data_IF_985615986396
#
_entry.id   IF_985615986396
#
_cell.length_a   1.000
_cell.length_b   1.000
_cell.length_c   1.000
_cell.angle_alpha   90.00
_cell.angle_beta   90.00
_cell.angle_gamma   90.00
#
_symmetry.space_group_name_H-M   'P 1'
#
loop_
_entity.id
_entity.type
_entity.pdbx_description
1 polymer ?
#
# COMPACT_ATOMS: atom_id res chain seq x y z
N UNK A 1 12.40 -58.82 27.89
CA UNK A 1 11.56 -58.01 26.67
C UNK A 1 11.70 -56.23 27.75
N UNK A 2 12.22 -55.30 27.22
CA UNK A 2 11.63 -53.93 27.86
C UNK A 2 11.05 -53.16 26.79
N UNK A 3 9.58 -53.42 27.15
CA UNK A 3 8.68 -52.32 26.19
C UNK A 3 9.09 -50.88 26.55
N UNK A 4 9.75 -50.21 25.09
CA UNK A 4 9.82 -48.30 25.28
C UNK A 4 8.66 -48.15 25.40
N UNK A 5 7.90 -47.97 26.50
CA UNK A 5 6.53 -47.18 25.78
C UNK A 5 7.08 -45.42 24.80
N UNK A 6 6.92 -45.34 23.82
CA UNK A 6 7.14 -43.69 23.11
C UNK A 6 5.60 -43.11 23.94
N UNK A 7 5.97 -42.42 24.49
CA UNK A 7 5.27 -41.36 24.89
C UNK A 7 4.80 -40.77 23.42
N UNK A 8 3.62 -40.69 23.38
CA UNK A 8 2.86 -40.05 21.91
C UNK A 8 2.37 -39.05 22.06
N UNK A 9 2.65 -37.65 22.98
CA UNK A 9 2.47 -36.47 23.30
C UNK A 9 2.33 -36.05 21.20
N UNK A 10 0.38 -35.71 21.57
CA UNK A 10 0.64 -35.20 20.38
C UNK A 10 0.90 -33.77 19.72
N UNK A 11 1.37 -33.02 21.39
CA UNK A 11 2.06 -31.58 21.17
C UNK A 11 3.39 -32.09 21.82
N UNK A 12 4.07 -31.25 20.85
CA UNK A 12 5.57 -30.34 20.80
C UNK A 12 5.81 -29.58 20.67
N UNK A 13 7.05 -29.02 21.29
CA UNK A 13 7.40 -27.57 21.21
C UNK A 13 8.24 -27.66 19.88
N UNK A 14 7.76 -26.46 19.06
CA UNK A 14 8.58 -26.76 17.49
C UNK A 14 10.00 -26.08 17.99
N UNK A 15 11.05 -26.80 17.14
CA UNK A 15 12.61 -25.95 17.46
C UNK A 15 12.43 -24.26 17.25
N UNK A 16 13.94 -23.59 17.91
CA UNK A 16 13.58 -22.47 17.75
C UNK A 16 13.74 -21.72 16.59
N UNK A 17 14.16 -22.44 15.72
CA UNK A 17 14.30 -21.82 13.98
C UNK A 17 13.14 -22.05 13.40
N UNK A 18 12.11 -23.10 13.71
CA UNK A 18 10.98 -23.23 12.74
C UNK A 18 10.06 -22.70 13.64
N UNK A 19 10.04 -22.26 14.51
CA UNK A 19 8.94 -21.10 15.34
C UNK A 19 9.43 -19.49 14.55
N UNK A 20 10.79 -19.42 14.84
CA UNK A 20 11.34 -18.10 13.82
C UNK A 20 10.52 -18.16 12.66
N UNK A 21 10.78 -19.07 12.19
CA UNK A 21 10.18 -19.16 10.57
C UNK A 21 8.47 -18.90 10.25
N UNK A 22 8.06 -19.25 11.16
CA UNK A 22 6.34 -19.41 11.51
C UNK A 22 6.26 -18.14 11.64
N UNK A 23 6.73 -17.50 12.20
CA UNK A 23 6.24 -15.89 13.16
C UNK A 23 7.04 -14.91 12.00
N UNK A 24 7.76 -15.36 10.86
CA UNK A 24 8.63 -14.16 10.46
C UNK A 24 7.52 -14.22 9.30
N UNK A 25 6.64 -15.24 8.97
CA UNK A 25 5.06 -15.04 7.90
C UNK A 25 4.44 -14.06 8.09
N UNK A 26 4.26 -13.59 9.34
CA UNK A 26 3.17 -12.59 10.07
C UNK A 26 4.18 -11.12 9.68
N UNK A 27 5.38 -11.07 9.53
CA UNK A 27 6.14 -10.09 9.35
C UNK A 27 6.23 -9.60 7.88
N UNK A 28 7.46 -10.86 7.90
CA UNK A 28 7.91 -10.84 6.06
C UNK A 28 7.21 -11.83 5.02
N UNK A 29 6.22 -10.96 4.33
CA UNK A 29 5.25 -12.17 3.49
C UNK A 29 5.86 -11.70 1.59
N UNK A 30 6.89 -10.83 1.60
CA UNK A 30 7.09 -10.43 0.38
C UNK A 30 8.58 -9.40 0.30
N UNK A 31 9.30 -9.04 -0.61
CA UNK A 31 10.46 -8.51 -0.58
C UNK A 31 9.85 -6.76 -0.18
N UNK A 32 8.26 -6.25 -0.94
CA UNK A 32 8.13 -4.80 -0.52
C UNK A 32 7.96 -4.76 1.09
N UNK A 33 7.75 -6.10 1.86
CA UNK A 33 7.53 -6.07 3.37
C UNK A 33 9.02 -5.61 4.18
N UNK A 34 9.78 -6.12 3.45
CA UNK A 34 11.68 -6.10 3.99
C UNK A 34 11.48 -4.51 3.47
N UNK A 35 11.03 -4.27 2.46
CA UNK A 35 11.64 -2.50 1.89
C UNK A 35 10.97 -1.88 3.27
N UNK A 36 9.76 -2.04 3.25
CA UNK A 36 8.79 -1.29 4.16
C UNK A 36 9.58 -1.50 5.75
N UNK A 37 9.59 -2.48 6.30
CA UNK A 37 10.02 -2.42 7.43
C UNK A 37 11.59 -1.68 7.97
N UNK A 38 12.77 -1.71 6.71
CA UNK A 38 14.07 -1.55 7.00
C UNK A 38 13.58 0.08 6.84
N UNK A 39 13.51 0.17 5.47
CA UNK A 39 12.81 2.09 5.58
C UNK A 39 12.28 2.28 7.19
N UNK A 40 11.59 2.07 7.10
CA UNK A 40 10.37 2.67 8.54
C UNK A 40 11.65 2.92 9.66
N UNK A 41 12.59 1.67 9.80
CA UNK A 41 13.54 1.86 11.08
C UNK A 41 14.77 2.92 10.49
N UNK A 42 15.30 2.87 9.62
CA UNK A 42 15.88 4.21 9.00
C UNK A 42 14.96 5.96 8.96
N UNK A 43 13.91 5.69 9.04
CA UNK A 43 13.20 7.16 9.49
C UNK A 43 13.09 7.02 10.74
N UNK A 44 12.81 5.78 11.76
CA UNK A 44 12.99 5.95 13.09
C UNK A 44 14.48 6.48 13.38
N UNK A 45 15.28 6.12 13.23
CA UNK A 45 16.67 6.34 13.36
C UNK A 45 17.24 7.60 12.82
N UNK A 46 16.40 8.82 12.46
CA UNK A 46 16.20 10.14 12.26
C UNK A 46 16.95 10.37 10.65
N UNK A 47 16.93 9.48 9.71
CA UNK A 47 17.75 9.29 8.27
C UNK A 47 16.98 11.22 7.99
N UNK A 48 18.03 11.43 7.09
CA UNK A 48 17.45 12.84 6.08
C UNK A 48 17.60 12.09 4.28
N UNK A 49 18.56 10.90 4.21
CA UNK A 49 18.85 10.22 3.07
C UNK A 49 18.99 8.87 3.40
N UNK A 50 17.68 8.44 2.36
CA UNK A 50 17.80 6.74 2.65
C UNK A 50 17.81 6.63 1.06
N UNK A 51 19.29 5.25 0.57
CA UNK A 51 19.21 4.90 -0.60
C UNK A 51 18.69 3.54 -0.52
N UNK A 52 17.95 3.12 -1.50
CA UNK A 52 17.44 1.72 -2.15
C UNK A 52 17.63 0.92 -2.99
N UNK A 53 18.34 -0.15 -2.99
CA UNK A 53 19.35 -0.93 -3.94
C UNK A 53 18.33 -2.36 -3.85
N UNK A 54 17.62 -2.46 -4.83
CA UNK A 54 16.62 -3.58 -5.42
C UNK A 54 17.55 -4.55 -6.74
N UNK A 55 17.75 -5.75 -6.32
CA UNK A 55 17.79 -6.96 -7.52
C UNK A 55 16.41 -7.84 -8.10
N UNK A 56 16.60 -8.68 -8.94
CA UNK A 56 15.41 -9.16 -9.24
C UNK A 56 14.28 -9.04 -8.60
N UNK A 57 13.89 -7.75 -8.52
CA UNK A 57 12.52 -7.52 -7.45
C UNK A 57 12.85 -7.84 -5.82
N UNK A 58 13.79 -7.59 -5.63
CA UNK A 58 13.83 -8.04 -4.37
C UNK A 58 13.98 -9.69 -3.85
N UNK A 59 14.45 -10.31 -4.36
CA UNK A 59 14.10 -11.98 -4.61
C UNK A 59 16.17 -12.06 -4.36
N UNK A 60 16.40 -11.76 -5.30
CA UNK A 60 18.04 -11.43 -5.24
C UNK A 60 18.35 -10.99 -4.28
N UNK A 61 18.25 -9.35 -3.84
CA UNK A 61 18.81 -8.33 -2.79
C UNK A 61 17.80 -7.25 -2.76
N UNK A 62 17.48 -6.58 -1.51
CA UNK A 62 17.51 -5.69 -0.78
C UNK A 62 18.58 -5.22 0.04
N UNK A 63 19.28 -3.81 -0.54
CA UNK A 63 19.80 -2.80 0.48
C UNK A 63 19.38 -1.78 0.85
N UNK A 64 19.48 -0.96 1.66
CA UNK A 64 18.71 -0.14 2.58
C UNK A 64 20.11 0.47 3.28
N UNK A 65 20.54 1.70 3.12
CA UNK A 65 21.65 2.68 3.32
C UNK A 65 20.67 3.91 3.73
N UNK A 66 20.99 4.29 5.13
CA UNK A 66 21.02 5.47 5.98
C UNK A 66 21.16 6.11 6.25
N UNK A 67 21.62 7.30 6.24
CA UNK A 67 22.70 8.02 7.52
C UNK A 67 22.34 8.80 8.99
N UNK A 68 21.24 7.71 9.16
CA UNK A 68 20.68 8.06 10.86
C UNK A 68 21.33 8.36 12.09
N UNK A 69 20.84 7.62 13.04
CA UNK A 69 21.95 7.98 14.05
C UNK A 69 22.66 6.60 14.50
N UNK A 70 22.77 5.25 13.64
CA UNK A 70 23.62 4.34 13.80
C UNK A 70 22.90 3.34 14.86
N UNK A 71 23.72 2.71 15.33
CA UNK A 71 24.18 1.41 16.36
C UNK A 71 25.45 1.00 17.11
N UNK A 72 25.81 1.03 18.13
CA UNK A 72 27.12 0.65 18.50
C UNK A 72 26.83 -0.96 18.23
N UNK A 73 27.97 -1.91 18.63
CA UNK A 73 28.58 -2.89 18.35
C UNK A 73 27.60 -3.77 19.40
N UNK A 74 27.07 -3.85 20.29
CA UNK A 74 25.88 -3.88 21.49
C UNK A 74 24.59 -4.09 21.12
N UNK A 75 24.49 -2.90 20.58
CA UNK A 75 22.73 -3.03 19.87
C UNK A 75 22.75 -3.52 18.73
N UNK A 76 23.81 -3.63 17.71
CA UNK A 76 23.83 -4.27 16.62
C UNK A 76 24.04 -5.33 16.55
N UNK A 77 24.54 -6.38 17.33
CA UNK A 77 23.92 -7.39 17.71
C UNK A 77 22.96 -7.68 18.26
N UNK A 78 22.09 -7.15 19.44
CA UNK A 78 20.95 -7.18 20.29
C UNK A 78 19.70 -7.21 18.90
N UNK A 79 20.09 -6.08 18.37
CA UNK A 79 18.81 -6.22 17.07
C UNK A 79 18.45 -7.01 15.92
N UNK A 80 19.11 -8.36 16.52
CA UNK A 80 18.79 -9.43 15.43
C UNK A 80 17.95 -10.46 17.31
N UNK A 81 18.12 -10.03 18.08
CA UNK A 81 17.47 -10.52 19.39
C UNK A 81 16.06 -10.63 19.11
N UNK A 82 14.72 -11.58 19.26
CA UNK A 82 13.67 -11.36 19.38
C UNK A 82 13.09 -10.33 20.55
N UNK A 83 11.92 -9.43 20.11
CA UNK A 83 11.57 -8.65 21.54
C UNK A 83 12.92 -7.73 21.83
N UNK A 84 13.66 -7.35 21.26
CA UNK A 84 14.65 -6.69 21.53
C UNK A 84 14.06 -4.99 20.38
N UNK A 85 14.21 -4.07 21.03
CA UNK A 85 13.68 -2.88 20.49
C UNK A 85 14.11 -1.42 21.82
N UNK A 86 14.65 -0.46 20.91
CA UNK A 86 15.08 0.75 21.91
C UNK A 86 13.67 1.86 21.74
N UNK A 87 12.34 1.58 20.76
CA UNK A 87 11.37 2.29 20.85
C UNK A 87 10.55 2.43 21.72
N UNK A 88 10.43 0.87 22.65
CA UNK A 88 9.41 0.74 23.76
C UNK A 88 10.01 0.51 25.29
N UNK A 89 9.40 0.81 26.42
CA UNK A 89 10.28 0.24 27.83
C UNK A 89 9.02 -0.57 28.26
N UNK A 90 7.62 0.40 28.10
CA UNK A 90 6.73 -0.04 29.13
C UNK A 90 5.19 -0.64 27.67
N UNK A 91 4.48 -1.15 28.84
CA UNK A 91 2.94 -1.55 27.84
C UNK A 91 2.48 -0.04 27.72
N UNK A 92 2.19 1.22 28.71
CA UNK A 92 1.56 2.05 28.53
C UNK A 92 2.27 2.84 27.38
N UNK A 93 3.34 2.93 27.13
CA UNK A 93 3.98 3.87 26.13
C UNK A 93 3.38 2.83 24.40
N UNK A 94 2.49 1.82 24.29
CA UNK A 94 1.60 1.22 23.29
C UNK A 94 0.53 2.23 23.02
N UNK A 95 0.46 2.81 23.89
CA UNK A 95 -0.38 3.82 23.43
C UNK A 95 0.03 5.37 22.93
N UNK A 96 -0.41 5.31 21.59
CA UNK A 96 0.27 6.81 20.92
C UNK A 96 1.91 6.70 20.63
N UNK A 97 1.86 5.36 19.87
CA UNK A 97 3.59 5.58 19.80
C UNK A 97 3.70 6.03 18.18
N UNK A 98 4.60 7.02 18.23
CA UNK A 98 5.09 7.91 17.47
C UNK A 98 6.17 7.48 16.65
N UNK A 99 6.80 6.27 17.23
CA UNK A 99 7.85 5.25 15.93
C UNK A 99 6.79 4.01 14.96
N UNK A 100 7.52 4.02 13.62
CA UNK A 100 6.91 3.38 13.21
C UNK A 100 7.14 2.28 13.35
N UNK A 101 7.87 1.64 14.04
CA UNK A 101 8.35 0.17 14.44
C UNK A 101 8.36 0.35 16.07
N UNK A 102 7.67 -0.53 16.67
CA UNK A 102 7.98 -1.30 18.13
C UNK A 102 8.27 -2.48 18.72
N UNK A 103 8.12 -3.29 17.71
CA UNK A 103 7.66 -5.06 18.40
C UNK A 103 9.27 -5.77 18.16
N UNK A 104 10.21 -4.67 18.11
CA UNK A 104 11.55 -5.61 17.66
C UNK A 104 11.46 -6.94 17.51
N UNK A 105 10.58 -7.27 16.16
CA UNK A 105 10.68 -8.19 15.67
C UNK A 105 10.80 -8.41 14.08
N UNK A 106 10.93 -7.38 13.17
CA UNK A 106 11.48 -6.88 11.77
C UNK A 106 12.54 -7.81 11.23
N UNK A 107 14.12 -7.33 11.97
CA UNK A 107 15.18 -7.82 11.67
C UNK A 107 15.38 -9.14 12.20
N UNK A 108 14.83 -9.74 13.03
CA UNK A 108 15.15 -11.58 13.51
C UNK A 108 14.21 -11.90 12.27
N UNK A 109 13.42 -11.59 12.21
CA UNK A 109 11.80 -12.11 11.29
C UNK A 109 12.73 -11.97 10.47
N UNK A 110 13.62 -10.83 9.32
CA UNK A 110 14.10 -10.79 7.96
C UNK A 110 15.07 -12.06 8.39
N UNK A 111 16.21 -11.90 9.07
CA UNK A 111 17.46 -12.89 9.52
C UNK A 111 17.19 -14.28 9.75
N UNK A 112 15.89 -14.89 9.88
CA UNK A 112 15.52 -16.16 10.35
C UNK A 112 15.05 -16.18 8.71
N UNK A 113 14.32 -15.61 7.36
CA UNK A 113 14.52 -16.40 6.59
C UNK A 113 15.04 -16.20 5.28
N UNK A 114 16.47 -14.97 5.22
CA UNK A 114 16.89 -14.56 4.17
C UNK A 114 18.52 -14.95 4.90
N UNK A 115 19.67 -14.33 3.95
CA UNK A 115 21.12 -13.89 4.66
C UNK A 115 20.93 -12.30 4.67
N UNK A 116 21.49 -11.88 6.41
CA UNK A 116 21.46 -10.58 6.29
C UNK A 116 22.56 -10.24 7.16
N UNK A 117 23.00 -8.78 6.76
CA UNK A 117 24.19 -8.16 6.60
C UNK A 117 24.08 -6.93 7.05
N UNK A 118 24.52 -6.62 8.39
CA UNK A 118 24.18 -5.31 8.95
C UNK A 118 25.27 -4.61 9.01
N UNK A 119 25.83 -3.43 8.39
CA UNK A 119 26.80 -2.40 8.29
C UNK A 119 26.46 -1.33 9.52
N UNK A 120 26.71 -1.05 10.51
CA UNK A 120 26.56 0.08 10.99
C UNK A 120 27.29 1.43 12.44
N UNK A 121 27.19 2.11 12.29
CA UNK A 121 28.09 3.11 12.58
C UNK A 121 27.45 4.42 13.71
N UNK A 122 27.73 4.62 14.60
CA UNK A 122 27.09 5.62 15.71
C UNK A 122 27.82 7.14 15.35
N UNK A 123 29.50 7.27 15.01
CA UNK A 123 30.26 7.67 14.57
C UNK A 123 30.99 7.76 12.80
N UNK A 124 31.50 8.59 12.38
CA UNK A 124 32.23 7.83 10.77
C UNK A 124 33.53 7.68 11.65
N UNK A 125 34.09 6.63 10.84
CA UNK A 125 35.16 4.89 10.83
C UNK A 125 34.86 4.47 11.55
N UNK A 126 34.61 4.38 12.76
CA UNK A 126 34.20 3.65 13.58
C UNK A 126 32.98 2.72 13.86
N UNK A 127 32.71 1.31 12.84
CA UNK A 127 31.50 0.69 12.61
C UNK A 127 31.49 -1.06 13.24
N UNK A 128 30.23 -1.36 13.29
CA UNK A 128 30.72 -3.13 13.11
C UNK A 128 30.06 -3.69 12.36
N UNK A 129 30.26 -4.42 11.47
CA UNK A 129 29.27 -5.19 10.62
C UNK A 129 28.69 -6.90 11.42
N UNK A 130 27.70 -7.11 11.10
CA UNK A 130 27.01 -7.98 11.75
C UNK A 130 26.23 -8.82 10.78
N UNK A 131 27.07 -10.40 10.32
CA UNK A 131 25.85 -11.16 9.69
C UNK A 131 26.00 -12.46 10.35
N UNK A 132 24.25 -12.51 9.78
CA UNK A 132 23.16 -13.55 10.22
C UNK A 132 22.60 -13.94 8.85
N UNK A 133 22.02 -15.70 9.25
CA UNK A 133 21.63 -16.46 8.31
C UNK A 133 20.88 -17.53 8.63
N UNK A 134 19.60 -17.06 7.94
CA UNK A 134 18.61 -18.20 8.65
C UNK A 134 18.39 -18.01 10.54
N UNK A 135 18.36 -17.00 10.96
CA UNK A 135 18.61 -16.67 12.48
C UNK A 135 19.32 -16.95 12.89
N UNK A 136 20.30 -16.96 12.70
CA UNK A 136 21.82 -17.14 13.58
C UNK A 136 22.76 -16.19 13.27
N UNK A 137 23.32 -15.04 14.10
CA UNK A 137 24.66 -14.52 14.29
C UNK A 137 25.58 -15.81 13.50
N UNK A 138 26.39 -14.91 12.56
CA UNK A 138 27.27 -16.28 11.85
C UNK A 138 28.64 -15.50 12.00
N UNK A 139 28.67 -13.93 12.07
CA UNK A 139 30.04 -13.34 12.12
C UNK A 139 29.44 -11.96 12.81
N UNK A 140 30.54 -10.84 13.18
CA UNK A 140 30.57 -9.80 13.68
C UNK A 140 32.06 -9.48 14.38
N UNK A 141 32.33 -8.34 13.25
CA UNK A 141 33.59 -7.75 13.17
C UNK A 141 33.50 -5.98 13.21
N UNK A 142 34.71 -5.42 13.30
CA UNK A 142 34.70 -4.24 12.70
C UNK A 142 34.77 -3.93 11.41
N UNK A 143 34.13 -2.61 11.17
CA UNK A 143 34.08 -2.08 10.15
C UNK A 143 34.20 -0.82 9.42
N UNK A 144 34.62 -0.01 8.99
CA UNK A 144 34.82 1.43 8.34
C UNK A 144 34.16 1.56 7.76
N UNK A 145 32.86 3.00 8.64
CA UNK A 145 32.08 3.62 7.35
C UNK A 145 31.85 4.96 7.69
N UNK A 146 30.94 5.49 7.56
CA UNK A 146 30.34 6.91 7.90
C UNK A 146 29.42 6.40 8.92
N UNK A 147 28.95 7.47 9.83
CA UNK A 147 27.57 7.33 10.55
C UNK A 147 26.31 7.10 9.57
N UNK A 148 25.40 6.18 10.14
CA UNK A 148 24.17 5.65 9.72
C UNK A 148 24.29 3.72 9.51
N UNK A 149 23.25 3.44 9.35
CA UNK A 149 22.94 2.04 8.83
C UNK A 149 22.97 1.69 7.51
N UNK A 150 23.59 0.33 7.14
CA UNK A 150 23.17 -0.41 5.85
C UNK A 150 22.50 -1.67 6.23
N UNK A 151 21.54 -2.26 5.99
CA UNK A 151 21.00 -3.45 5.88
C UNK A 151 20.60 -4.29 4.73
N UNK A 152 21.59 -5.16 4.41
CA UNK A 152 21.56 -5.76 3.26
C UNK A 152 20.99 -7.18 3.36
N UNK A 153 19.93 -7.66 3.05
CA UNK A 153 19.04 -8.61 2.63
C UNK A 153 19.25 -9.48 1.33
N UNK A 154 19.47 -10.58 1.05
CA UNK A 154 20.30 -11.44 0.12
C UNK A 154 19.34 -12.85 0.42
N UNK A 155 18.62 -12.87 -0.46
CA UNK A 155 18.49 -15.05 -0.87
C UNK A 155 17.24 -14.84 0.26
N UNK A 156 16.04 -13.92 -0.18
CA UNK A 156 14.70 -14.22 0.65
C UNK A 156 14.29 -15.34 0.37
N UNK A 157 13.72 -16.30 1.50
CA UNK A 157 13.11 -17.39 1.68
C UNK A 157 13.93 -18.91 0.58
N UNK A 158 15.22 -18.58 0.65
CA UNK A 158 16.16 -19.99 0.57
C UNK A 158 16.45 -21.03 1.08
N UNK A 159 15.61 -21.18 2.67
CA UNK A 159 15.21 -21.94 3.74
C UNK A 159 14.28 -22.51 4.20
N UNK A 160 13.12 -21.54 3.38
CA UNK A 160 11.45 -21.55 3.10
C UNK A 160 11.12 -22.12 1.61
N UNK A 161 11.40 -23.08 1.11
CA UNK A 161 11.45 -23.63 -0.93
C UNK A 161 9.64 -22.93 -0.88
N UNK A 162 8.27 -23.12 0.12
CA UNK A 162 7.03 -23.07 -0.37
C UNK A 162 6.80 -22.01 -0.20
N UNK A 163 7.49 -20.86 0.64
CA UNK A 163 7.25 -19.65 0.33
C UNK A 163 8.03 -18.72 -0.68
N UNK A 164 9.04 -19.13 -1.06
CA UNK A 164 10.25 -18.87 -2.20
C UNK A 164 8.97 -19.36 -3.65
N UNK A 165 8.40 -20.26 -3.81
CA UNK A 165 7.30 -20.40 -4.64
C UNK A 165 6.19 -20.04 -5.08
N UNK A 166 5.71 -19.07 -3.89
CA UNK A 166 5.13 -17.92 -3.78
C UNK A 166 4.93 -16.57 -3.96
N UNK A 167 6.27 -16.40 -4.44
CA UNK A 167 7.02 -14.93 -4.56
C UNK A 167 6.50 -14.78 -6.10
N UNK A 168 5.54 -13.72 -6.43
CA UNK A 168 5.38 -13.43 -8.09
C UNK A 168 6.59 -12.65 -8.85
N UNK A 169 6.20 -12.97 -9.90
CA UNK A 169 7.43 -12.42 -11.17
C UNK A 169 8.20 -11.27 -10.63
N UNK A 170 9.52 -11.30 -10.84
CA UNK A 170 10.41 -9.79 -10.54
C UNK A 170 9.99 -8.17 -10.83
N UNK A 171 9.18 -8.67 -11.67
CA UNK A 171 8.12 -7.49 -12.13
C UNK A 171 7.24 -6.73 -11.59
N UNK A 172 6.43 -8.08 -10.84
CA UNK A 172 5.31 -7.60 -10.03
C UNK A 172 5.60 -7.61 -8.25
N UNK A 173 6.88 -7.87 -8.15
CA UNK A 173 7.34 -7.56 -6.75
C UNK A 173 7.96 -6.59 -6.66
N UNK A 174 8.76 -5.92 -7.87
CA UNK A 174 9.09 -5.18 -8.08
C UNK A 174 8.04 -3.64 -8.01
N UNK A 175 6.98 -3.53 -8.60
CA UNK A 175 5.72 -2.50 -8.71
C UNK A 175 5.38 -2.63 -7.05
N UNK A 176 5.08 -3.85 -6.63
CA UNK A 176 4.36 -4.06 -4.95
C UNK A 176 5.89 -2.74 -4.40
N UNK A 177 6.71 -3.06 -4.39
CA UNK A 177 8.10 -2.11 -4.10
C UNK A 177 8.12 -0.57 -4.10
N UNK A 178 7.53 -0.37 -5.24
CA UNK A 178 7.84 1.04 -6.33
C UNK A 178 6.50 1.51 -4.98
N UNK A 179 5.41 1.15 -5.16
CA UNK A 179 4.00 1.44 -4.70
C UNK A 179 3.83 1.95 -3.10
N UNK A 180 5.16 0.85 -2.32
CA UNK A 180 5.28 1.06 -1.10
C UNK A 180 6.21 1.96 -0.61
N UNK A 181 7.28 2.40 -2.04
CA UNK A 181 8.06 3.74 -1.61
C UNK A 181 7.49 4.96 -2.09
N UNK A 182 6.38 5.00 -2.65
CA UNK A 182 5.58 6.42 -2.86
C UNK A 182 4.24 6.22 -1.98
N UNK A 183 3.89 5.51 -1.24
CA UNK A 183 3.46 5.39 0.00
C UNK A 183 4.06 6.78 0.75
N UNK A 184 5.45 5.97 1.32
CA UNK A 184 6.21 6.22 2.45
C UNK A 184 7.03 7.95 2.31
N UNK A 185 7.45 7.89 0.64
CA UNK A 185 7.94 9.07 0.18
C UNK A 185 7.08 10.63 0.17
N UNK A 186 5.31 10.02 -0.44
CA UNK A 186 4.68 10.75 0.12
C UNK A 186 4.22 11.87 1.49
N UNK A 187 4.97 10.79 2.58
CA UNK A 187 4.56 10.72 3.46
C UNK A 187 5.85 11.58 4.49
N UNK A 188 6.45 11.08 4.32
CA UNK A 188 8.05 11.69 4.66
C UNK A 188 8.70 12.83 3.54
N UNK A 189 8.22 14.08 3.23
CA UNK A 189 8.87 15.30 2.30
C UNK A 189 10.19 15.80 2.65
N UNK A 190 10.73 15.51 4.49
CA UNK A 190 11.48 15.87 4.52
C UNK A 190 13.11 15.31 4.64
N UNK A 191 12.83 13.87 4.05
CA UNK A 191 13.60 13.15 3.49
C UNK A 191 14.07 12.94 1.95
N UNK A 192 15.53 12.63 1.68
CA UNK A 192 15.67 12.35 0.44
C UNK A 192 15.92 10.53 0.02
N UNK A 193 14.92 10.64 -0.53
CA UNK A 193 14.87 9.19 -1.07
C UNK A 193 15.26 8.67 -2.60
N UNK A 194 16.29 8.41 -2.78
CA UNK A 194 17.11 7.20 -4.03
C UNK A 194 16.53 6.03 -3.93
N UNK A 195 16.07 5.37 -5.07
CA UNK A 195 15.50 4.20 -5.03
C UNK A 195 16.35 3.19 -6.78
N UNK A 196 17.47 2.48 -6.69
CA UNK A 196 17.87 1.93 -7.37
C UNK A 196 16.92 0.14 -7.98
N UNK A 197 17.01 -0.29 -9.33
CA UNK A 197 16.69 -1.42 -9.59
C UNK A 197 17.65 -1.80 -10.65
N UNK A 198 17.96 -3.39 -9.90
CA UNK A 198 19.00 -3.69 -11.29
C UNK A 198 19.73 -2.47 -11.96
N UNK A 199 21.04 -2.12 -10.76
CA UNK A 199 21.89 -1.31 -11.04
C UNK A 199 21.31 0.27 -11.91
N UNK A 200 20.34 0.47 -11.94
CA UNK A 200 19.81 2.01 -12.58
C UNK A 200 19.00 2.95 -11.72
N UNK A 201 19.01 3.88 -11.95
CA UNK A 201 18.13 4.54 -10.74
C UNK A 201 16.72 4.63 -11.20
N UNK A 202 15.62 4.62 -10.65
CA UNK A 202 14.14 4.15 -10.60
C UNK A 202 13.53 5.84 -10.41
N UNK A 203 14.08 5.72 -8.72
CA UNK A 203 13.36 7.39 -8.70
C UNK A 203 14.77 7.71 -7.82
N UNK A 204 14.42 9.08 -7.82
CA UNK A 204 15.22 9.95 -6.95
C UNK A 204 14.33 11.40 -6.80
N UNK A 205 14.66 11.54 -5.52
CA UNK A 205 13.26 12.46 -4.63
C UNK A 205 13.66 12.81 -3.39
N UNK A 206 14.97 14.37 -3.68
CA UNK A 206 15.04 15.44 -3.09
C UNK A 206 14.38 15.67 -1.77
N UNK A 207 14.54 16.12 -0.59
CA UNK A 207 14.00 17.15 -0.05
C UNK A 207 13.03 17.49 -0.29
N UNK A 208 11.94 17.94 -0.04
CA UNK A 208 10.89 19.16 -0.35
C UNK A 208 10.05 20.07 0.96
N UNK A 209 9.72 21.29 0.06
CA UNK A 209 8.89 21.95 1.41
C UNK A 209 7.31 21.71 1.45
N UNK A 210 7.11 20.04 1.38
CA UNK A 210 6.12 19.73 1.49
C UNK A 210 5.21 18.67 0.65
N UNK A 211 3.82 18.45 0.54
CA UNK A 211 3.33 17.85 0.03
C UNK A 211 3.07 17.88 -1.44
N UNK A 212 2.90 19.21 -1.91
CA UNK A 212 2.35 19.34 -3.06
C UNK A 212 3.93 19.24 -4.03
N UNK A 213 4.90 19.70 -3.49
CA UNK A 213 6.27 19.55 -4.34
C UNK A 213 6.63 18.10 -4.18
N UNK A 214 6.39 17.33 -2.87
CA UNK A 214 6.66 16.04 -2.91
C UNK A 214 5.98 15.05 -4.45
N UNK A 215 4.85 15.19 -4.34
CA UNK A 215 3.66 14.90 -5.51
C UNK A 215 4.20 15.03 -6.22
N UNK A 216 4.58 16.42 -6.99
CA UNK A 216 4.92 16.87 -8.16
C UNK A 216 6.09 16.17 -8.53
N UNK A 217 7.12 15.99 -8.16
CA UNK A 217 8.18 14.95 -8.26
C UNK A 217 7.87 13.39 -8.46
N UNK A 218 6.77 13.30 -7.93
CA UNK A 218 6.24 11.70 -7.86
C UNK A 218 5.52 11.84 -9.33
N UNK A 219 4.49 12.40 -9.65
CA UNK A 219 3.58 12.70 -10.10
C UNK A 219 3.73 13.04 -11.70
N UNK A 220 4.28 14.26 -11.38
CA UNK A 220 4.52 15.18 -12.54
C UNK A 220 3.60 16.90 -12.11
N UNK A 221 4.30 17.56 -11.88
CA UNK A 221 3.82 19.05 -11.95
C UNK A 221 2.40 19.59 -12.43
N UNK A 222 1.84 18.83 -13.85
CA UNK A 222 0.65 19.05 -14.29
C UNK A 222 -0.32 18.05 -13.57
N UNK A 223 0.03 17.49 -13.50
CA UNK A 223 -0.97 16.49 -12.48
C UNK A 223 -1.42 16.92 -11.62
N UNK A 224 0.06 17.09 -10.38
CA UNK A 224 -0.44 17.93 -9.10
C UNK A 224 -1.40 19.90 -9.18
N UNK A 225 -1.50 19.86 -10.58
CA UNK A 225 -1.90 21.51 -11.03
C UNK A 225 -3.70 20.75 -11.09
N UNK A 226 -3.85 19.71 -10.82
CA UNK A 226 -5.45 19.44 -10.90
C UNK A 226 -6.04 19.49 -9.10
N UNK A 227 -5.05 19.52 -8.54
CA UNK A 227 -5.35 18.97 -6.67
C UNK A 227 -5.72 20.41 -6.15
N UNK A 228 -6.40 20.38 -5.25
CA UNK A 228 -7.08 21.38 -4.15
C UNK A 228 -6.44 21.07 -3.28
N UNK A 229 -5.33 21.95 -2.50
CA UNK A 229 -5.31 22.13 -1.13
C UNK A 229 -6.35 21.86 -0.37
N UNK A 230 -6.16 20.69 0.99
CA UNK A 230 -6.98 21.10 2.15
C UNK A 230 -6.33 21.08 3.30
N UNK A 231 -6.74 21.81 4.58
CA UNK A 231 -6.20 22.31 5.01
C UNK A 231 -7.23 22.98 6.40
N UNK A 232 -8.05 22.35 7.14
CA UNK A 232 -8.84 22.59 7.82
C UNK A 232 -8.89 21.63 9.40
N UNK A 233 -9.48 22.52 10.47
CA UNK A 233 -9.11 21.76 11.74
C UNK A 233 -10.52 21.91 12.39
N UNK A 234 -10.93 20.56 12.31
CA UNK A 234 -12.58 20.27 12.99
C UNK A 234 -12.26 19.76 14.32
N UNK A 235 -12.46 20.29 15.43
CA UNK A 235 -12.69 20.37 16.59
C UNK A 235 -10.68 19.57 17.01
N UNK A 236 -10.32 18.74 17.89
CA UNK A 236 -9.05 17.87 18.04
C UNK A 236 -8.71 17.32 16.72
N UNK A 237 -9.62 17.22 15.26
CA UNK A 237 -9.03 16.70 13.79
C UNK A 237 -7.87 17.57 13.20
N UNK A 238 -7.23 17.67 12.93
CA UNK A 238 -6.62 18.49 11.75
C UNK A 238 -6.29 17.25 10.52
N UNK A 239 -7.07 17.88 9.02
CA UNK A 239 -7.00 17.52 7.96
C UNK A 239 -5.98 18.20 7.20
N UNK A 240 -5.30 17.95 6.65
CA UNK A 240 -4.56 18.37 5.64
C UNK A 240 -4.57 17.35 3.97
N UNK A 241 -3.68 17.91 2.97
CA UNK A 241 -3.67 17.23 1.86
C UNK A 241 -4.06 17.70 0.80
N UNK A 242 -4.45 17.02 -0.46
CA UNK A 242 -4.45 17.29 -2.10
C UNK A 242 -5.70 16.88 -2.02
N UNK A 243 -6.70 17.11 -2.66
CA UNK A 243 -8.00 16.43 -3.23
C UNK A 243 -8.09 16.70 -5.01
N UNK A 244 -8.46 16.23 -5.94
CA UNK A 244 -8.81 16.31 -6.92
C UNK A 244 -9.97 17.19 -7.66
N UNK A 245 -9.72 18.48 -8.34
CA UNK A 245 -10.95 19.16 -8.44
C UNK A 245 -11.48 18.56 -9.19
N UNK A 246 -13.52 19.20 -9.06
CA UNK A 246 -14.49 18.06 -10.09
C UNK A 246 -14.40 18.11 -11.34
N UNK A 247 -13.79 19.66 -11.95
CA UNK A 247 -13.73 19.31 -13.44
C UNK A 247 -12.55 18.57 -14.20
N UNK A 248 -11.72 18.24 -13.20
CA UNK A 248 -10.65 17.40 -13.65
C UNK A 248 -10.56 16.11 -13.14
N UNK A 249 -11.51 15.61 -12.67
CA UNK A 249 -11.91 13.67 -12.46
C UNK A 249 -12.34 13.63 -13.76
N UNK A 250 -11.32 12.56 -14.03
CA UNK A 250 -11.72 12.05 -15.17
C UNK A 250 -12.15 10.43 -14.75
N UNK A 251 -11.84 9.42 -15.97
CA UNK A 251 -12.10 7.75 -16.28
C UNK A 251 -10.09 7.62 -15.83
N UNK A 252 -9.29 8.40 -15.55
CA UNK A 252 -8.59 7.71 -15.88
C UNK A 252 -7.79 7.02 -14.03
N UNK A 253 -6.87 7.06 -13.52
CA UNK A 253 -6.30 5.99 -13.12
C UNK A 253 -6.76 7.05 -11.93
N UNK A 254 -7.33 6.17 -10.67
CA UNK A 254 -7.37 6.82 -9.74
C UNK A 254 -6.06 6.88 -8.63
N UNK A 255 -5.95 8.20 -8.30
CA UNK A 255 -4.84 7.96 -6.61
C UNK A 255 -5.52 8.56 -5.42
N UNK A 256 -5.06 7.15 -4.47
CA UNK A 256 -6.09 7.05 -3.16
C UNK A 256 -4.78 7.02 -2.08
N UNK A 257 -4.10 8.02 -1.13
CA UNK A 257 -3.50 7.77 -0.21
C UNK A 257 -3.54 8.70 1.22
N UNK A 258 -3.97 7.52 1.93
CA UNK A 258 -4.91 8.03 3.31
C UNK A 258 -3.79 7.79 4.42
N UNK A 259 -3.25 8.74 5.65
CA UNK A 259 -2.08 8.86 6.37
C UNK A 259 -2.86 9.42 7.52
N UNK A 260 -2.83 8.78 8.85
CA UNK A 260 -2.98 9.17 9.98
C UNK A 260 -1.80 9.14 10.54
N UNK A 261 -1.74 10.20 11.62
CA UNK A 261 -0.33 10.60 12.62
C UNK A 261 0.85 9.88 12.00
N UNK A 262 0.85 10.12 10.98
CA UNK A 262 2.29 9.43 10.13
C UNK A 262 2.56 8.19 9.63
N UNK A 263 1.19 7.70 9.62
CA UNK A 263 0.90 6.53 9.09
C UNK A 263 -0.04 6.10 7.91
N UNK A 264 0.62 5.48 6.75
CA UNK A 264 -0.28 5.03 5.77
C UNK A 264 -0.92 4.13 6.15
N UNK A 265 -2.53 4.14 6.07
CA UNK A 265 -3.20 3.21 6.03
C UNK A 265 -3.92 2.69 4.67
N UNK A 266 -4.88 2.13 5.28
CA UNK A 266 -6.18 1.51 4.44
C UNK A 266 -7.36 1.24 4.80
N UNK A 267 -8.09 2.75 4.93
CA UNK A 267 -9.31 2.62 5.13
C UNK A 267 -10.66 2.90 4.47
N UNK A 268 -11.53 2.43 3.71
CA UNK A 268 -12.78 2.78 3.11
C UNK A 268 -13.50 3.97 3.38
N UNK A 269 -13.84 3.78 4.93
CA UNK A 269 -14.80 4.53 5.27
C UNK A 269 -14.12 6.21 4.99
N UNK A 270 -12.53 6.61 5.59
CA UNK A 270 -12.26 7.94 5.17
C UNK A 270 -12.79 8.39 4.01
N UNK A 271 -12.44 7.29 3.22
CA UNK A 271 -12.09 7.57 1.57
C UNK A 271 -13.47 8.12 1.19
N UNK A 272 -14.55 6.79 2.05
CA UNK A 272 -16.36 7.33 1.33
C UNK A 272 -16.59 8.70 1.84
N UNK A 273 -15.94 9.20 3.29
CA UNK A 273 -16.09 10.42 4.21
C UNK A 273 -15.96 11.40 2.86
N UNK A 274 -14.74 11.40 2.46
CA UNK A 274 -13.78 11.94 1.22
C UNK A 274 -15.08 12.48 0.21
N UNK A 275 -14.94 11.22 0.19
CA UNK A 275 -15.78 10.86 -1.42
C UNK A 275 -17.13 11.92 -1.54
N UNK A 276 -17.67 11.68 -0.25
CA UNK A 276 -19.67 12.24 0.18
C UNK A 276 -19.13 13.74 0.08
N UNK A 277 -18.03 14.35 -0.09
CA UNK A 277 -18.21 15.93 -0.54
C UNK A 277 -18.53 16.23 -1.97
N UNK A 278 -18.05 15.39 -2.64
CA UNK A 278 -18.16 15.20 -3.99
C UNK A 278 -19.79 14.99 -4.49
N UNK A 279 -20.96 14.68 -3.79
CA UNK A 279 -21.73 14.16 -4.45
C UNK A 279 -22.63 14.84 -5.51
N UNK A 280 -22.41 16.46 -4.69
CA UNK A 280 -23.36 17.31 -5.83
C UNK A 280 -22.52 17.44 -7.10
N UNK A 281 -21.29 17.31 -7.29
CA UNK A 281 -20.74 17.73 -8.17
C UNK A 281 -19.88 16.88 -9.17
N UNK A 282 -19.97 15.45 -8.71
CA UNK A 282 -19.93 14.67 -9.79
C UNK A 282 -20.47 13.59 -10.06
N UNK A 283 -21.02 13.02 -11.27
CA UNK A 283 -21.61 11.94 -11.38
C UNK A 283 -21.86 10.52 -10.65
N UNK A 284 -22.35 9.99 -10.70
CA UNK A 284 -22.44 8.70 -10.14
C UNK A 284 -21.72 7.67 -10.43
N UNK A 285 -20.87 6.66 -9.88
CA UNK A 285 -19.56 6.21 -9.95
C UNK A 285 -18.31 6.41 -10.54
N UNK A 286 -18.57 7.95 -10.61
CA UNK A 286 -16.75 8.80 -10.44
C UNK A 286 -16.38 8.98 -9.42
N UNK A 287 -15.09 9.02 -9.22
CA UNK A 287 -14.32 9.04 -8.05
C UNK A 287 -13.28 9.65 -8.61
N UNK A 288 -13.12 11.21 -7.38
CA UNK A 288 -11.35 11.77 -7.59
C UNK A 288 -10.58 10.80 -6.85
N UNK A 289 -9.58 11.22 -7.20
CA UNK A 289 -8.08 11.07 -6.55
C UNK A 289 -8.04 12.13 -5.12
N UNK A 290 -7.66 11.35 -4.11
CA UNK A 290 -7.49 11.84 -2.92
C UNK A 290 -6.09 11.65 -2.57
N UNK A 291 -5.07 12.61 -1.75
CA UNK A 291 -4.14 12.24 -0.84
C UNK A 291 -4.73 13.33 0.17
N UNK A 292 -4.99 12.25 1.58
CA UNK A 292 -5.36 13.22 2.93
C UNK A 292 -4.31 12.38 3.92
N UNK A 293 -3.80 13.31 5.11
CA UNK A 293 -3.73 13.72 6.12
C UNK A 293 -3.71 13.69 7.41
N UNK A 294 -4.49 12.96 7.91
CA UNK A 294 -5.14 12.85 9.51
C UNK A 294 -4.06 13.05 10.63
N UNK A 295 -4.57 14.21 10.96
CA UNK A 295 -4.09 14.55 12.77
C UNK A 295 -5.34 13.75 13.56
N UNK A 296 -5.01 13.28 14.29
CA UNK A 296 -6.08 12.91 15.23
C UNK A 296 -5.51 12.37 16.93
N UNK A 297 -5.89 13.05 17.86
CA UNK A 297 -4.99 13.05 19.40
C UNK A 297 -4.94 11.24 19.26
N UNK A 298 -3.51 10.81 20.04
CA UNK A 298 -3.04 9.77 20.03
C UNK A 298 -3.56 8.63 21.13
N UNK A 299 -4.40 9.42 22.02
CA UNK A 299 -4.81 8.90 23.17
C UNK A 299 -6.35 7.92 22.28
N UNK A 300 -6.83 8.74 21.49
CA UNK A 300 -8.00 7.80 20.54
C UNK A 300 -7.82 7.39 19.58
N UNK A 301 -6.45 6.26 18.98
CA UNK A 301 -5.90 5.94 17.91
C UNK A 301 -5.35 4.53 18.89
N UNK A 302 -5.56 3.38 18.47
CA UNK A 302 -4.96 2.10 18.51
C UNK A 302 -4.35 1.68 17.38
N UNK A 303 -3.34 1.89 17.35
CA UNK A 303 -2.10 1.41 16.08
C UNK A 303 -1.91 -0.12 16.19
N UNK A 304 -2.21 -1.15 16.65
CA UNK A 304 -1.45 -1.97 17.52
C UNK A 304 -2.80 -2.79 17.57
N UNK A 305 -3.20 -2.64 15.33
CA UNK A 305 -4.51 -3.75 15.30
C UNK A 305 -3.80 -5.16 13.85
N UNK A 306 -2.81 -4.53 13.74
CA UNK A 306 -2.85 -5.52 12.38
C UNK A 306 -0.53 -5.94 12.44
N UNK A 307 -0.61 -6.78 11.85
CA UNK A 307 1.18 -6.51 11.90
C UNK A 307 1.28 -6.06 11.19
N UNK A 308 0.93 -6.16 10.08
CA UNK A 308 1.41 -4.97 8.75
C UNK A 308 1.17 -3.54 8.88
N UNK A 309 0.43 -3.34 9.89
CA UNK A 309 -0.03 -1.81 10.71
C UNK A 309 -0.70 -0.80 9.72
N UNK A 310 -1.47 -1.45 8.77
CA UNK A 310 -2.22 -1.25 7.52
C UNK A 310 -3.64 -0.39 7.86
N UNK A 311 -3.71 -0.79 9.18
CA UNK A 311 -5.35 -1.18 10.07
C UNK A 311 -4.68 -0.01 11.37
N UNK A 312 -5.69 1.15 11.42
CA UNK A 312 -5.87 1.27 12.83
C UNK A 312 -7.21 1.26 13.31
N UNK A 313 -7.32 1.02 14.92
CA UNK A 313 -8.60 1.28 15.71
C UNK A 313 -8.90 2.84 16.06
N UNK A 314 -10.12 3.39 15.65
CA UNK A 314 -9.97 4.74 16.46
C UNK A 314 -11.11 4.66 17.50
N UNK A 315 -10.95 5.22 18.66
CA UNK A 315 -12.03 5.07 19.44
C UNK A 315 -13.44 5.69 19.55
N UNK A 316 -13.45 6.69 18.32
CA UNK A 316 -14.23 7.41 18.18
C UNK A 316 -14.53 7.83 16.48
N UNK A 317 -14.97 7.17 15.79
CA UNK A 317 -14.59 6.86 14.60
C UNK A 317 -15.38 8.38 13.97
N UNK A 318 -16.67 8.19 14.12
CA UNK A 318 -17.44 9.55 13.46
C UNK A 318 -17.36 10.75 13.72
N UNK A 319 -16.68 11.46 14.40
CA UNK A 319 -16.34 12.67 14.31
C UNK A 319 -15.21 12.68 13.19
N UNK A 320 -14.38 11.91 13.16
CA UNK A 320 -13.23 11.94 12.51
C UNK A 320 -13.57 11.68 10.91
N UNK A 321 -14.24 10.80 10.84
CA UNK A 321 -15.30 10.89 9.27
C UNK A 321 -15.76 12.39 8.71
N UNK A 322 -16.57 12.94 9.60
CA UNK A 322 -17.49 13.43 9.40
C UNK A 322 -16.61 15.08 9.38
N UNK A 323 -15.31 15.38 10.15
CA UNK A 323 -13.83 16.14 9.85
C UNK A 323 -13.61 15.74 8.55
N UNK A 324 -13.09 14.86 8.47
CA UNK A 324 -12.69 14.57 6.28
C UNK A 324 -13.54 15.30 5.51
N UNK A 325 -14.99 14.95 5.60
CA UNK A 325 -16.02 14.77 4.74
C UNK A 325 -16.40 17.03 4.95
N UNK A 326 -16.10 17.12 5.68
CA UNK A 326 -15.97 18.99 6.45
C UNK A 326 -15.00 19.46 5.13
N UNK A 327 -14.12 18.92 5.71
CA UNK A 327 -12.63 19.48 5.63
C UNK A 327 -12.60 19.59 3.84
N UNK A 328 -12.39 18.29 3.16
CA UNK A 328 -12.71 18.44 1.78
C UNK A 328 -14.01 19.69 1.52
N UNK A 329 -15.52 19.20 1.82
CA UNK A 329 -15.98 19.91 1.32
C UNK A 329 -16.12 21.42 1.23
N UNK A 330 -15.18 22.05 2.37
CA UNK A 330 -14.55 23.50 2.60
C UNK A 330 -13.44 23.54 1.17
N UNK A 331 -12.71 22.70 1.14
CA UNK A 331 -11.65 23.12 0.17
C UNK A 331 -12.45 22.69 -1.83
N UNK A 332 -13.78 22.54 -1.53
CA UNK A 332 -14.18 22.56 -2.71
C UNK A 332 -15.23 23.94 -3.11
N UNK A 333 -15.82 24.21 -1.78
CA UNK A 333 -16.70 25.02 -2.15
C UNK A 333 -15.86 26.81 -1.74
N UNK A 334 -14.55 26.53 -1.51
CA UNK A 334 -13.94 27.88 -1.58
C UNK A 334 -13.57 28.27 -3.34
N UNK A 335 -13.95 26.91 -4.18
CA UNK A 335 -13.30 27.10 -5.72
C UNK A 335 -14.92 28.08 -5.89
N UNK A 336 -16.20 27.84 -5.29
CA UNK A 336 -17.39 27.81 -5.89
C UNK A 336 -17.43 29.42 -5.55
N UNK A 337 -17.28 30.00 -4.69
CA UNK A 337 -17.25 31.68 -4.26
C UNK A 337 -15.91 31.69 -5.15
N UNK A 338 -15.20 31.45 -5.60
CA UNK A 338 -13.82 32.08 -6.05
C UNK A 338 -15.09 32.11 -7.92
N UNK A 339 -15.26 31.09 -8.57
CA UNK A 339 -15.78 30.83 -9.74
C UNK A 339 -16.87 32.23 -10.22
N UNK A 340 -17.97 32.50 -8.51
CA UNK A 340 -19.03 33.46 -8.85
C UNK A 340 -18.68 34.59 -8.92
N UNK A 341 -17.41 35.21 -8.90
CA UNK A 341 -16.68 36.75 -9.13
C UNK A 341 -16.73 36.95 -10.32
N UNK A 342 -17.08 36.18 -10.88
CA UNK A 342 -17.08 36.99 -12.71
C UNK A 342 -18.76 37.45 -12.57
N UNK A 343 -18.67 38.68 -12.52
CA UNK A 343 -20.02 39.63 -12.32
C UNK A 343 -20.48 39.55 -14.19
N UNK A 344 -21.30 37.91 -14.25
CA UNK A 344 -22.13 38.07 -15.55
C UNK A 344 -23.99 38.47 -14.80
N UNK A 345 -23.43 39.89 -15.21
CA UNK A 345 -25.31 40.04 -14.89
C UNK A 345 -26.16 39.73 -15.83
N UNK A 346 -27.18 38.69 -15.26
CA UNK A 346 -28.00 38.03 -15.88
C UNK A 346 -28.79 38.91 -16.19
N UNK A 347 -29.22 39.38 -17.45
CA UNK A 347 -29.82 39.92 -18.01
C UNK A 347 -31.14 39.07 -18.49
N UNK A 348 -32.29 39.00 -17.48
CA UNK A 348 -33.61 38.61 -18.35
C UNK A 348 -33.70 38.55 -19.48
N UNK A 349 -33.82 37.60 -20.35
CA UNK A 349 -33.91 37.50 -21.39
C UNK A 349 -34.78 37.63 -21.59
N UNK A 350 -36.12 38.90 -22.53
CA UNK A 350 -37.15 39.31 -22.77
C UNK A 350 -38.01 37.71 -22.80
N UNK A 351 -38.91 37.38 -22.34
CA UNK A 351 -40.11 36.03 -22.18
C UNK A 351 -40.69 36.71 -23.73
N UNK A 352 -40.34 35.52 -24.33
CA UNK A 352 -40.55 34.92 -26.07
C UNK A 352 -42.85 35.62 -25.50
N UNK A 353 -42.60 36.55 -26.26
CA UNK A 353 -44.42 36.35 -26.11
C UNK A 353 -45.25 35.11 -26.65
N UNK A 354 -45.68 34.32 -26.16
CA UNK A 354 -45.98 33.07 -26.44
C UNK A 354 -47.53 32.90 -27.04
N UNK A 355 -47.83 34.32 -26.49
CA UNK A 355 -49.33 34.53 -26.57
C UNK A 355 -49.98 35.02 -28.51
N UNK A 356 -49.21 35.78 -29.01
CA UNK A 356 -49.26 35.91 -30.55
C UNK A 356 -48.87 34.37 -31.61
N UNK A 357 -50.04 33.55 -31.87
CA UNK A 357 -49.99 32.85 -33.06
C UNK A 357 -50.62 31.56 -32.49
N UNK A 358 -52.09 31.68 -32.41
CA UNK A 358 -52.61 30.92 -32.21
C UNK A 358 -52.77 30.64 -34.23
N UNK A 359 -52.86 29.89 -35.01
CA UNK A 359 -53.05 29.39 -36.30
C UNK A 359 -53.13 28.09 -35.72
N UNK A 360 -54.78 28.22 -35.76
CA UNK A 360 -55.33 26.82 -36.69
C UNK A 360 -54.87 26.32 -37.54
N UNK A 361 -54.46 25.09 -37.25
CA UNK A 361 -53.74 23.85 -37.75
C UNK A 361 -54.86 23.14 -37.57
N UNK A 362 -55.23 22.42 -38.77
CA UNK A 362 -56.74 22.05 -39.43
C UNK A 362 -56.02 20.46 -39.11
N UNK A 363 -56.98 19.43 -38.35
CA UNK A 363 -56.42 17.87 -38.25
C UNK A 363 -56.44 17.09 -39.77
N UNK A 364 -55.33 17.28 -40.28
CA UNK A 364 -55.07 15.71 -40.67
C UNK A 364 -53.81 14.67 -40.71
N UNK A 365 -54.50 13.66 -40.66
CA UNK A 365 -53.11 12.26 -40.47
C UNK A 365 -52.45 11.77 -39.61
N UNK A 366 -53.66 10.65 -38.81
CA UNK A 366 -53.00 9.77 -38.00
C UNK A 366 -52.54 9.18 -38.93
N UNK A 367 -50.73 9.02 -39.07
CA UNK A 367 -50.35 7.81 -39.06
C UNK A 367 -49.46 7.36 -37.70
N UNK A 368 -49.34 5.70 -37.88
CA UNK A 368 -49.55 4.91 -36.81
C UNK A 368 -47.80 5.25 -36.51
N UNK A 369 -47.47 5.16 -35.64
CA UNK A 369 -46.11 4.84 -35.03
C UNK A 369 -45.97 3.65 -34.91
N UNK A 370 -44.37 2.99 -35.30
CA UNK A 370 -43.82 1.76 -35.27
C UNK A 370 -43.94 1.53 -33.66
N UNK A 371 -44.31 0.27 -33.65
CA UNK A 371 -43.92 -0.26 -32.23
C UNK A 371 -42.98 -1.01 -31.72
N UNK A 372 -41.65 -0.57 -31.19
CA UNK A 372 -40.60 -1.15 -30.67
C UNK A 372 -40.88 -2.06 -29.84
N UNK A 373 -41.00 -3.46 -30.00
CA UNK A 373 -41.31 -4.38 -29.32
C UNK A 373 -39.43 -5.16 -29.61
N UNK A 374 -38.71 -4.96 -28.38
CA UNK A 374 -37.98 -6.11 -28.26
C UNK A 374 -36.84 -5.54 -28.10
N UNK A 375 -35.92 -5.49 -26.70
CA UNK A 375 -34.84 -4.85 -25.95
C UNK A 375 -35.19 -5.05 -24.57
N UNK A 376 -35.70 -5.81 -23.56
CA UNK A 376 -35.73 -6.53 -22.46
C UNK A 376 -35.62 -8.14 -22.44
N UNK A 377 -35.10 -8.67 -22.53
CA UNK A 377 -34.60 -9.89 -22.14
C UNK A 377 -33.20 -10.28 -22.13
N UNK A 378 -32.81 -10.55 -20.50
CA UNK A 378 -31.94 -11.71 -19.78
C UNK A 378 -31.18 -10.88 -18.30
N UNK A 379 -31.72 -11.20 -17.17
CA UNK A 379 -31.30 -11.89 -16.22
C UNK A 379 -29.96 -11.64 -15.39
N UNK A 380 -29.97 -11.12 -14.11
CA UNK A 380 -29.40 -11.55 -13.45
C UNK A 380 -28.81 -12.35 -12.95
N UNK A 381 -27.25 -12.35 -12.90
CA UNK A 381 -26.36 -13.11 -12.21
C UNK A 381 -24.75 -12.75 -12.03
N UNK A 382 -24.91 -13.45 -10.93
CA UNK A 382 -23.96 -13.22 -10.21
C UNK A 382 -22.81 -11.85 -9.74
N UNK A 383 -22.62 -11.26 -8.82
CA UNK A 383 -21.80 -10.42 -7.60
C UNK A 383 -20.51 -11.42 -7.67
N UNK A 384 -19.76 -10.97 -8.62
CA UNK A 384 -18.02 -11.62 -8.41
C UNK A 384 -17.53 -10.53 -7.34
N UNK A 385 -16.90 -10.60 -6.43
CA UNK A 385 -16.06 -9.38 -5.73
C UNK A 385 -14.73 -8.81 -6.08
N UNK A 386 -14.14 -8.84 -7.53
CA UNK A 386 -12.92 -8.33 -7.59
C UNK A 386 -12.41 -7.02 -6.98
N UNK A 387 -11.32 -7.51 -6.29
CA UNK A 387 -10.63 -7.02 -5.63
C UNK A 387 -9.45 -6.25 -6.72
N UNK A 388 -9.75 -5.09 -7.71
CA UNK A 388 -8.83 -4.20 -8.21
C UNK A 388 -7.75 -3.71 -7.73
N UNK A 389 -6.31 -4.69 -7.72
CA UNK A 389 -5.15 -3.54 -7.66
C UNK A 389 -4.81 -2.97 -9.09
N UNK A 390 -3.95 -1.79 -8.59
CA UNK A 390 -3.28 -1.13 -9.59
C UNK A 390 -3.02 -1.14 -10.62
N UNK A 391 -3.38 -1.15 -11.98
CA UNK A 391 -2.84 -1.62 -13.80
C UNK A 391 -2.68 -0.24 -14.06
N UNK A 392 -1.12 -0.15 -14.18
CA UNK A 392 -0.72 0.92 -15.39
C UNK A 392 -1.09 0.31 -16.65
N UNK A 393 -1.35 1.37 -17.49
CA UNK A 393 -1.58 1.02 -19.27
C UNK A 393 -1.03 0.53 -19.94
N UNK A 394 -1.59 -0.29 -20.71
CA UNK A 394 -0.57 -1.51 -21.92
C UNK A 394 -0.71 -0.46 -23.13
N UNK A 395 0.80 -0.12 -23.73
CA UNK A 395 0.69 0.54 -24.88
C UNK A 395 0.38 -0.33 -25.61
N UNK A 396 -0.21 -0.54 -27.13
CA UNK A 396 -0.68 -1.39 -28.57
C UNK A 396 0.65 -1.56 -29.53
N UNK A 397 1.18 -2.63 -29.69
CA UNK A 397 1.85 -2.91 -31.42
C UNK A 397 0.88 -3.77 -31.49
N UNK A 398 0.30 -3.27 -32.71
CA UNK A 398 0.45 -5.01 -33.56
C UNK A 398 1.09 -5.15 -34.87
N UNK A 399 1.40 -6.26 -35.12
CA UNK A 399 1.76 -6.94 -36.19
C UNK A 399 1.86 -8.31 -36.38
N UNK A 400 1.02 -9.23 -36.44
CA UNK A 400 0.95 -9.89 -37.77
C UNK A 400 1.94 -11.25 -38.22
N UNK A 401 1.51 -12.54 -38.14
CA UNK A 401 1.21 -13.35 -39.34
C UNK A 401 1.85 -14.54 -39.05
N UNK A 402 0.98 -15.72 -39.74
CA UNK A 402 1.33 -17.03 -40.63
C UNK A 402 1.89 -18.01 -39.97
N UNK A 403 1.31 -19.35 -39.65
CA UNK A 403 0.96 -20.35 -39.69
C UNK A 403 1.78 -21.55 -40.73
N UNK A 404 1.23 -22.71 -40.68
CA UNK A 404 1.87 -23.78 -41.30
C UNK A 404 2.49 -24.42 -40.40
N UNK A 405 1.99 -25.66 -39.79
CA UNK A 405 1.71 -26.77 -40.37
C UNK A 405 1.65 -28.50 -39.59
N UNK A 406 1.23 -29.36 -40.00
CA UNK A 406 1.08 -30.46 -40.31
C UNK A 406 1.68 -31.43 -38.37
N UNK A 407 0.35 -32.36 -38.35
CA UNK A 407 0.76 -33.05 -37.33
C UNK A 407 0.90 -34.43 -38.15
N UNK A 408 0.99 -36.12 -37.68
CA UNK A 408 1.15 -36.71 -36.30
C UNK A 408 1.97 -37.82 -36.34
N UNK A 409 2.63 -38.38 -35.55
CA UNK A 409 2.65 -40.21 -35.47
C UNK A 409 2.23 -40.17 -34.02
N UNK A 410 1.84 -41.50 -34.03
CA UNK A 410 1.24 -42.74 -33.08
C UNK A 410 2.14 -43.06 -32.42
N UNK A 411 2.24 -43.91 -30.93
CA UNK A 411 2.02 -45.09 -30.52
C UNK A 411 2.18 -45.65 -29.05
N UNK A 412 1.52 -46.21 -28.43
CA UNK A 412 1.72 -47.03 -27.57
C UNK A 412 2.35 -47.28 -26.65
N UNK A 413 2.07 -47.17 -24.81
CA UNK A 413 1.57 -48.31 -24.26
C UNK A 413 1.49 -48.25 -23.10
N UNK A 414 -0.29 -48.75 -22.35
CA UNK A 414 0.34 -49.50 -21.40
C UNK A 414 0.44 -48.34 -19.94
N UNK A 415 -1.02 -48.57 -19.10
CA UNK A 415 -1.02 -49.30 -17.61
C UNK A 415 -0.06 -48.97 -16.13
N UNK A 416 -0.42 -48.07 -15.81
CA UNK A 416 -0.59 -48.36 -14.04
C UNK A 416 -1.84 -47.62 -13.31
N UNK A 417 -2.69 -47.97 -13.15
CA UNK A 417 -3.69 -47.65 -12.30
C UNK A 417 -3.52 -47.78 -10.49
N UNK A 418 -3.16 -46.56 -9.76
CA UNK A 418 -2.96 -46.00 -8.66
C UNK A 418 -4.79 -45.52 -7.89
N UNK A 419 -5.15 -45.24 -6.81
CA UNK A 419 -6.47 -45.16 -6.44
C UNK A 419 -6.46 -44.15 -6.28
N UNK A 420 -7.59 -43.13 -6.67
CA UNK A 420 -7.57 -41.71 -6.03
C UNK A 420 -8.26 -42.15 -4.98
N UNK A 421 -7.99 -41.05 -3.46
CA UNK A 421 -8.17 -40.99 -2.17
C UNK A 421 -9.39 -39.82 -2.17
N UNK A 422 -10.51 -39.95 -2.44
CA UNK A 422 -11.44 -39.16 -2.08
C UNK A 422 -11.82 -38.60 -1.00
N UNK A 423 -11.27 -36.87 -0.53
CA UNK A 423 -11.37 -36.12 0.71
C UNK A 423 -12.80 -35.83 1.07
N UNK A 424 -13.42 -36.54 1.88
CA UNK A 424 -14.54 -35.33 2.46
C UNK A 424 -15.08 -33.97 2.45
N UNK A 425 -16.05 -33.45 2.53
CA UNK A 425 -16.04 -31.82 2.69
C UNK A 425 -15.64 -32.10 3.81
N UNK A 426 -14.94 -30.78 4.59
CA UNK A 426 -15.00 -30.02 5.61
C UNK A 426 -16.49 -29.17 5.85
N UNK A 427 -17.47 -30.37 7.28
CA UNK A 427 -18.75 -29.49 7.63
C UNK A 427 -17.86 -28.02 8.54
N UNK A 428 -18.52 -27.20 8.01
CA UNK A 428 -18.63 -25.40 8.64
C UNK A 428 -19.51 -25.66 10.14
N UNK A 429 -19.15 -25.69 11.20
CA UNK A 429 -19.78 -25.30 12.42
C UNK A 429 -20.00 -24.05 12.69
N UNK A 430 -21.63 -23.82 12.37
CA UNK A 430 -22.28 -22.19 12.90
C UNK A 430 -21.69 -22.25 14.02
N UNK A 431 -21.31 -21.46 14.89
CA UNK A 431 -21.25 -21.31 16.15
C UNK A 431 -22.46 -19.58 16.29
N UNK A 432 -23.01 -19.90 16.78
CA UNK A 432 -24.25 -19.10 17.70
C UNK A 432 -23.65 -18.55 19.16
N UNK A 433 -23.36 -17.44 18.84
CA UNK A 433 -23.68 -16.68 20.48
C UNK A 433 -23.92 -15.56 20.14
#
# INVERSE_FOLDING_TARGET
AATVAFDMSRIAILPSAVADQIAAGEVVERPSSVVKELVENALDAGATTITITVEDGGKALVRIADDGVGMDRSDATLSLSRHATSKITSAEQLVGVRSYGFRGEALPAIASVSELEIETATEDGAGTLVRAAGGAVIETRDAARRRGTTVTMSRLFYNTPARQKFLRSARSEWRSILDTMHAIAALRCDVHFTVRHDGRVALDLPATDGLRARLAALWGHREIERFLSVDDVTGPVHVTGLVERPADVGTGTRRTLLMINGRVIRDHGFIRAAEAAYRSTLPAGVRPSLVLRLHVPSDGVDVNVHPAKAEVRLRDRWPVERAVEQAVRRALGVMDASAGIGWRTWTPAATPDWRRDVHTLEPDALRPRPTFEGLFGATADAVDDEQHAWSAGEARDASSSASVGAAPVDDESAADATPVLSVPPLMQLRRTY
#
